data_IF_139451969787
#
_entry.id   IF_139451969787
#
_cell.length_a   1.000
_cell.length_b   1.000
_cell.length_c   1.000
_cell.angle_alpha   90.00
_cell.angle_beta   90.00
_cell.angle_gamma   90.00
#
_symmetry.space_group_name_H-M   'P 1'
#
loop_
_entity.id
_entity.type
_entity.pdbx_description
1 polymer ?
#
# COMPACT_ATOMS: atom_id res chain seq x y z
N UNK A 1 -54.80 31.44 1.00
CA UNK A 1 -52.98 30.78 0.91
C UNK A 1 -52.40 31.04 2.06
N UNK A 2 -52.52 30.88 3.32
CA UNK A 2 -51.91 31.09 4.36
C UNK A 2 -51.40 30.04 5.18
N UNK A 3 -50.89 29.30 4.55
CA UNK A 3 -49.83 27.66 4.95
C UNK A 3 -49.39 28.67 6.60
N UNK A 4 -50.00 28.85 7.85
CA UNK A 4 -49.20 28.72 8.58
C UNK A 4 -48.01 27.98 8.55
N UNK A 5 -46.84 28.20 8.70
CA UNK A 5 -45.52 27.33 9.19
C UNK A 5 -45.79 27.29 10.64
N UNK A 6 -46.22 25.97 11.26
CA UNK A 6 -46.37 25.64 12.06
C UNK A 6 -44.57 25.60 12.74
N UNK A 7 -44.45 26.47 13.77
CA UNK A 7 -43.04 26.60 14.08
C UNK A 7 -42.85 25.17 14.93
N UNK A 8 -42.41 24.43 14.93
CA UNK A 8 -41.68 23.51 15.36
C UNK A 8 -41.25 24.20 17.00
N UNK A 9 -41.21 23.91 18.08
CA UNK A 9 -41.12 24.32 19.13
C UNK A 9 -39.53 23.93 19.34
N UNK A 10 -39.92 22.45 19.16
CA UNK A 10 -38.68 21.37 19.72
C UNK A 10 -37.31 21.68 19.18
N UNK A 11 -37.78 22.11 17.58
CA UNK A 11 -36.51 22.12 16.30
C UNK A 11 -35.92 24.16 16.98
N UNK A 12 -36.86 24.83 17.47
CA UNK A 12 -36.37 26.11 18.04
C UNK A 12 -35.32 25.69 19.28
N UNK A 13 -36.00 24.98 20.36
CA UNK A 13 -34.83 24.52 21.10
C UNK A 13 -33.75 24.02 20.93
N UNK A 14 -33.88 23.21 20.13
CA UNK A 14 -32.34 22.14 19.66
C UNK A 14 -31.51 23.47 19.05
N UNK A 15 -31.82 24.55 18.15
CA UNK A 15 -30.97 25.20 17.55
C UNK A 15 -30.58 26.73 18.66
N UNK A 16 -31.38 26.39 19.54
CA UNK A 16 -30.59 27.29 20.86
C UNK A 16 -29.81 26.84 21.90
N UNK A 17 -29.92 25.35 21.90
CA UNK A 17 -28.64 24.67 22.67
C UNK A 17 -27.70 24.12 21.76
N UNK A 18 -27.66 23.86 20.67
CA UNK A 18 -26.84 24.21 19.46
C UNK A 18 -26.36 25.46 19.39
N UNK A 19 -26.45 26.76 19.35
CA UNK A 19 -25.75 27.86 19.22
C UNK A 19 -24.81 28.20 20.81
N UNK A 20 -25.75 27.82 21.77
CA UNK A 20 -24.80 27.62 23.20
C UNK A 20 -23.43 27.41 23.49
N UNK A 21 -23.49 25.92 22.88
CA UNK A 21 -22.09 24.85 22.69
C UNK A 21 -21.37 25.55 22.29
N UNK A 22 -21.93 26.02 21.16
CA UNK A 22 -20.69 27.02 19.89
C UNK A 22 -20.10 28.28 20.41
N UNK A 23 -21.15 28.83 21.09
CA UNK A 23 -20.45 30.39 21.55
C UNK A 23 -19.81 29.90 23.07
N UNK A 24 -20.34 28.90 23.94
CA UNK A 24 -19.26 28.61 24.89
C UNK A 24 -18.01 28.04 24.59
N UNK A 25 -18.30 27.29 23.44
CA UNK A 25 -16.58 26.91 22.95
C UNK A 25 -15.62 27.85 22.08
N UNK A 26 -16.05 28.91 21.78
CA UNK A 26 -15.76 30.10 21.12
C UNK A 26 -15.06 31.10 22.54
N UNK A 27 -15.95 31.09 23.69
CA UNK A 27 -15.54 31.67 25.08
C UNK A 27 -14.22 31.23 25.05
N UNK A 28 -14.20 29.88 25.56
CA UNK A 28 -13.36 29.42 25.82
C UNK A 28 -12.11 29.64 25.34
N UNK A 29 -11.89 29.33 23.70
CA UNK A 29 -10.89 29.05 22.59
C UNK A 29 -10.71 31.01 22.80
N UNK A 30 -11.20 32.06 22.21
CA UNK A 30 -10.81 33.35 23.18
C UNK A 30 -9.95 33.79 23.93
N UNK A 31 -10.42 32.96 24.75
CA UNK A 31 -9.69 33.06 26.24
C UNK A 31 -8.37 32.64 25.98
N UNK A 32 -7.75 31.45 25.19
CA UNK A 32 -6.75 30.67 24.96
C UNK A 32 -6.56 29.61 26.20
N UNK A 33 -7.97 29.26 26.64
CA UNK A 33 -8.05 28.27 27.62
C UNK A 33 -8.27 27.15 26.65
N UNK A 34 -7.41 26.84 25.96
CA UNK A 34 -7.16 25.43 24.98
C UNK A 34 -7.72 24.04 25.61
N UNK A 35 -7.07 23.67 26.42
CA UNK A 35 -7.25 22.54 26.81
C UNK A 35 -8.89 22.36 27.68
N UNK A 36 -9.48 23.16 28.25
CA UNK A 36 -10.49 23.20 28.59
C UNK A 36 -11.92 23.01 27.30
N UNK A 37 -11.04 23.94 26.40
CA UNK A 37 -12.10 24.00 25.02
C UNK A 37 -12.15 22.83 24.40
N UNK A 38 -10.65 21.72 24.21
CA UNK A 38 -10.51 20.88 23.71
C UNK A 38 -11.69 19.42 24.51
N UNK A 39 -11.73 19.28 26.14
CA UNK A 39 -12.59 18.83 26.71
C UNK A 39 -13.53 18.96 26.30
N UNK A 40 -14.41 20.51 26.45
CA UNK A 40 -15.90 21.09 26.29
C UNK A 40 -16.01 20.15 24.86
N UNK A 41 -15.33 19.98 23.83
CA UNK A 41 -15.45 19.93 22.37
C UNK A 41 -15.91 18.06 22.13
N UNK A 42 -15.01 17.77 22.83
CA UNK A 42 -14.55 15.99 23.27
C UNK A 42 -16.19 15.80 23.60
N UNK A 43 -16.82 16.32 24.67
CA UNK A 43 -17.92 15.98 25.74
C UNK A 43 -19.39 16.68 25.19
N UNK A 44 -18.95 17.42 23.99
CA UNK A 44 -19.90 18.00 23.37
C UNK A 44 -21.38 16.94 22.93
N UNK A 45 -22.60 17.39 23.83
CA UNK A 45 -23.78 16.37 23.16
C UNK A 45 -23.51 16.38 21.57
N UNK A 46 -23.97 15.33 21.70
CA UNK A 46 -24.60 14.89 20.03
C UNK A 46 -23.30 15.10 18.70
N UNK A 47 -22.12 14.80 19.51
CA UNK A 47 -21.14 15.57 18.55
C UNK A 47 -20.66 16.57 17.88
N UNK A 48 -21.70 17.65 18.37
CA UNK A 48 -21.62 18.99 17.23
C UNK A 48 -20.29 19.12 17.53
N UNK A 49 -19.23 19.70 18.33
CA UNK A 49 -17.68 20.40 17.78
C UNK A 49 -17.06 18.69 17.83
N UNK A 50 -17.20 17.50 17.33
CA UNK A 50 -16.56 16.51 16.93
C UNK A 50 -16.25 16.51 15.41
N UNK A 51 -16.18 17.91 14.85
CA UNK A 51 -15.92 17.94 13.05
C UNK A 51 -14.82 19.08 12.89
N UNK A 52 -14.42 18.85 11.47
CA UNK A 52 -12.89 19.46 10.55
C UNK A 52 -12.80 20.91 11.19
N UNK A 53 -13.72 21.49 11.12
CA UNK A 53 -14.01 23.03 11.13
C UNK A 53 -13.65 23.16 12.45
N UNK A 54 -13.77 22.53 13.77
CA UNK A 54 -13.17 22.43 15.26
C UNK A 54 -11.73 22.10 15.12
N UNK A 55 -11.74 20.99 14.90
CA UNK A 55 -10.16 20.51 14.69
C UNK A 55 -9.24 21.58 13.75
N UNK A 56 -9.68 22.47 12.76
CA UNK A 56 -8.95 23.31 11.67
C UNK A 56 -8.71 24.82 13.49
N UNK A 57 -9.23 25.09 13.92
CA UNK A 57 -9.41 25.64 14.67
C UNK A 57 -8.43 25.48 15.57
N UNK A 58 -8.33 24.18 16.34
CA UNK A 58 -7.13 24.03 17.04
C UNK A 58 -5.75 23.48 16.33
N UNK A 59 -5.55 23.43 15.21
CA UNK A 59 -4.71 23.39 14.34
C UNK A 59 -3.49 24.52 13.79
N UNK A 60 -4.52 25.91 13.78
CA UNK A 60 -3.79 26.83 13.43
C UNK A 60 -3.54 27.96 14.54
N UNK A 61 -3.53 27.19 15.95
CA UNK A 61 -3.04 27.51 17.15
C UNK A 61 -1.32 26.89 17.54
N UNK A 62 -0.69 27.86 17.48
CA UNK A 62 1.20 27.10 17.27
C UNK A 62 1.18 26.51 18.83
N UNK A 63 2.24 26.08 18.88
CA UNK A 63 2.88 25.58 20.22
C UNK A 63 3.27 26.77 21.62
N UNK A 64 2.79 26.71 22.85
CA UNK A 64 2.60 27.85 23.61
C UNK A 64 3.87 27.33 24.73
N UNK A 65 4.62 27.96 24.22
CA UNK A 65 5.57 27.86 25.92
C UNK A 65 6.10 26.35 26.24
N UNK A 66 6.37 25.74 25.28
CA UNK A 66 6.92 24.28 25.61
C UNK A 66 6.12 23.18 26.13
N UNK A 67 4.60 23.84 25.81
CA UNK A 67 3.44 22.83 26.53
C UNK A 67 3.04 22.15 25.32
N UNK A 68 2.25 21.27 25.06
CA UNK A 68 2.22 20.33 24.47
C UNK A 68 1.00 20.39 23.16
N UNK A 69 0.99 20.65 22.49
CA UNK A 69 0.10 21.38 21.07
C UNK A 69 -1.19 20.94 21.48
N UNK A 70 -1.85 22.28 21.87
CA UNK A 70 -3.28 22.33 21.85
C UNK A 70 -4.11 21.25 20.87
N UNK A 71 -3.87 21.00 19.85
CA UNK A 71 -4.53 20.07 19.03
C UNK A 71 -4.23 18.72 18.88
N UNK A 72 -3.14 18.02 19.68
CA UNK A 72 -2.57 17.10 20.57
C UNK A 72 -3.60 16.51 21.38
N UNK A 73 -3.96 17.49 22.53
CA UNK A 73 -4.74 17.24 23.44
C UNK A 73 -6.53 17.36 22.76
N UNK A 74 -6.69 18.53 21.85
CA UNK A 74 -8.13 17.95 21.47
C UNK A 74 -8.16 16.52 20.93
N UNK A 75 -6.96 15.84 20.24
CA UNK A 75 -7.30 14.11 19.70
C UNK A 75 -7.33 13.57 20.98
N UNK A 76 -6.64 13.76 22.03
CA UNK A 76 -6.24 12.69 23.78
C UNK A 76 -7.78 12.72 23.93
N UNK A 77 -8.71 14.21 23.83
CA UNK A 77 -10.28 14.09 24.56
C UNK A 77 -11.02 13.29 23.83
N UNK A 78 -10.60 13.63 22.19
CA UNK A 78 -12.10 12.95 21.67
C UNK A 78 -11.74 11.87 21.27
N UNK A 79 -10.50 11.45 21.67
CA UNK A 79 -10.34 9.56 21.49
C UNK A 79 -10.88 8.95 22.65
N UNK A 80 -10.36 9.43 23.80
CA UNK A 80 -10.94 9.12 25.19
C UNK A 80 -12.13 8.92 25.26
N UNK A 81 -13.20 10.07 25.19
CA UNK A 81 -14.47 10.01 24.94
C UNK A 81 -15.58 9.54 23.91
N UNK A 82 -14.67 8.63 23.22
CA UNK A 82 -15.16 8.26 21.57
C UNK A 82 -16.29 6.99 22.06
N UNK A 83 -15.54 6.50 23.28
CA UNK A 83 -16.77 4.94 23.75
C UNK A 83 -18.07 5.45 24.47
N UNK A 84 -18.63 6.94 24.39
CA UNK A 84 -19.66 7.24 25.13
C UNK A 84 -20.54 7.63 23.57
N UNK A 85 -19.84 7.66 22.52
CA UNK A 85 -20.33 8.30 21.08
C UNK A 85 -20.24 7.13 19.97
N UNK A 86 -21.34 6.46 19.89
CA UNK A 86 -21.71 5.93 18.82
C UNK A 86 -20.85 5.58 17.90
N UNK A 87 -20.29 7.03 17.28
CA UNK A 87 -19.95 7.55 16.05
C UNK A 87 -18.19 8.13 15.96
N UNK A 88 -17.28 7.27 15.16
CA UNK A 88 -16.23 7.25 14.88
C UNK A 88 -16.08 8.53 14.22
N UNK A 89 -15.10 9.22 14.53
CA UNK A 89 -14.78 10.51 13.96
C UNK A 89 -14.08 10.51 12.70
N UNK A 90 -14.14 11.14 11.70
CA UNK A 90 -13.76 10.89 10.25
C UNK A 90 -12.70 10.88 9.77
N UNK A 91 -11.89 10.00 8.68
CA UNK A 91 -11.32 9.41 8.15
C UNK A 91 -9.78 10.66 8.28
N UNK A 92 -10.12 11.39 7.69
CA UNK A 92 -9.09 13.29 7.76
C UNK A 92 -8.39 13.60 9.07
N UNK A 93 -9.92 13.03 10.07
CA UNK A 93 -9.31 13.62 11.62
C UNK A 93 -8.34 12.59 12.11
N UNK A 94 -8.80 11.42 11.70
CA UNK A 94 -7.85 10.08 12.35
C UNK A 94 -6.57 10.71 11.61
N UNK A 95 -6.45 10.87 10.20
CA UNK A 95 -5.14 10.95 9.83
C UNK A 95 -4.23 11.92 10.10
N UNK A 96 -5.16 13.06 10.95
CA UNK A 96 -4.56 14.90 11.28
C UNK A 96 -3.95 14.14 12.49
N UNK A 97 -4.81 13.26 13.66
CA UNK A 97 -4.37 12.80 15.03
C UNK A 97 -2.92 12.52 14.83
N UNK A 98 -3.18 11.23 14.22
CA UNK A 98 -1.85 10.24 13.95
C UNK A 98 -0.70 11.55 13.36
N UNK A 99 -0.62 12.23 12.29
CA UNK A 99 0.25 13.06 11.81
C UNK A 99 0.45 13.76 13.47
N UNK A 100 -0.31 14.38 14.08
CA UNK A 100 -0.31 15.66 15.12
C UNK A 100 0.60 14.56 16.19
N UNK A 101 0.03 13.62 16.40
CA UNK A 101 1.10 12.55 17.40
C UNK A 101 2.19 12.28 17.35
N UNK A 102 2.39 11.88 16.05
CA UNK A 102 3.83 11.46 15.43
C UNK A 102 5.07 12.57 15.67
N UNK A 103 4.35 13.84 15.39
CA UNK A 103 5.43 14.87 14.93
C UNK A 103 5.89 15.63 16.84
N UNK A 104 4.96 14.81 17.64
CA UNK A 104 5.77 15.18 19.50
C UNK A 104 6.02 13.78 19.29
N UNK A 105 6.29 13.14 18.33
CA UNK A 105 6.80 12.13 18.76
C UNK A 105 6.78 10.94 19.83
N UNK A 106 5.34 11.17 20.03
CA UNK A 106 4.77 10.16 20.60
C UNK A 106 3.67 9.00 20.03
N UNK A 107 4.74 7.73 19.56
CA UNK A 107 4.01 6.96 18.89
C UNK A 107 3.56 5.78 19.97
N UNK A 108 4.35 5.99 21.10
CA UNK A 108 2.92 5.28 22.10
C UNK A 108 1.43 5.77 22.16
N UNK A 109 1.27 7.36 21.83
CA UNK A 109 -0.26 7.67 22.02
C UNK A 109 -0.85 6.73 20.50
N UNK A 110 -0.24 6.63 19.17
CA UNK A 110 -0.61 6.42 18.06
C UNK A 110 -0.70 4.70 18.36
N UNK A 111 0.10 3.84 19.09
CA UNK A 111 -0.03 2.52 19.31
C UNK A 111 -1.44 2.54 20.42
N UNK A 112 -1.64 3.37 20.66
CA UNK A 112 -2.86 3.37 21.94
C UNK A 112 -4.23 3.02 21.56
N UNK A 113 -4.39 4.40 20.34
CA UNK A 113 -5.15 4.39 19.46
C UNK A 113 -5.68 3.56 18.52
N UNK A 114 -4.62 2.97 17.80
CA UNK A 114 -4.78 1.70 16.82
C UNK A 114 -5.43 0.79 17.68
N UNK A 115 -5.07 0.39 18.64
CA UNK A 115 -4.89 -1.59 19.58
C UNK A 115 -6.16 -0.74 19.87
N UNK A 116 -6.72 0.16 20.50
CA UNK A 116 -8.43 -0.22 21.00
C UNK A 116 -9.21 0.12 19.88
N UNK A 117 -8.71 0.27 18.73
CA UNK A 117 -9.87 0.38 17.24
C UNK A 117 -10.57 1.72 17.55
N UNK A 118 -10.16 2.81 17.93
CA UNK A 118 -10.95 3.95 18.44
C UNK A 118 -11.07 4.87 17.21
N UNK A 119 -10.07 4.64 15.95
CA UNK A 119 -10.11 5.78 15.07
C UNK A 119 -10.76 4.60 13.96
N UNK A 120 -11.24 5.83 13.16
CA UNK A 120 -11.24 5.41 11.43
C UNK A 120 -10.58 4.97 10.75
N UNK A 121 -10.23 4.09 10.50
CA UNK A 121 -9.20 3.59 9.58
C UNK A 121 -9.22 3.63 7.85
N UNK A 122 -8.18 3.95 7.87
CA UNK A 122 -7.99 4.41 6.13
C UNK A 122 -6.51 3.98 5.41
N UNK A 123 -6.52 4.29 4.41
CA UNK A 123 -5.19 3.50 3.49
C UNK A 123 -4.13 5.18 3.81
N UNK A 124 -4.71 6.03 3.39
CA UNK A 124 -3.92 7.17 4.45
C UNK A 124 -3.38 7.83 5.86
N UNK A 125 -3.97 7.21 6.46
CA UNK A 125 -3.69 7.17 7.68
C UNK A 125 -2.97 5.66 8.04
N UNK A 126 -2.99 5.12 7.57
CA UNK A 126 -1.77 3.91 7.16
C UNK A 126 -0.43 4.58 6.63
N UNK A 127 -0.82 5.07 6.09
CA UNK A 127 0.57 5.68 4.55
C UNK A 127 1.51 6.41 6.13
N UNK A 128 0.61 7.70 6.50
CA UNK A 128 1.24 7.89 7.53
C UNK A 128 1.98 7.31 8.56
N UNK A 129 1.61 6.40 8.99
CA UNK A 129 2.07 5.55 10.03
C UNK A 129 3.67 5.05 9.47
N UNK A 130 3.42 4.72 8.37
CA UNK A 130 4.32 3.84 7.29
C UNK A 130 5.51 4.49 7.14
N UNK A 131 5.24 5.56 6.58
CA UNK A 131 6.10 7.04 6.38
C UNK A 131 7.06 7.27 7.51
N UNK A 132 6.41 7.28 8.77
CA UNK A 132 7.07 7.69 9.98
C UNK A 132 8.30 6.36 10.49
N UNK A 133 7.87 5.32 10.16
CA UNK A 133 8.60 4.07 10.36
C UNK A 133 9.70 3.94 9.28
N UNK A 134 9.88 4.65 7.75
CA UNK A 134 10.88 4.75 6.94
C UNK A 134 12.03 6.07 7.84
N UNK A 135 11.68 7.12 7.99
CA UNK A 135 12.34 7.89 8.83
C UNK A 135 12.72 7.46 9.82
N UNK A 136 11.96 6.62 10.88
CA UNK A 136 12.64 6.53 12.23
C UNK A 136 13.16 5.08 12.41
N UNK A 137 14.02 4.59 12.28
CA UNK A 137 14.65 3.22 12.12
C UNK A 137 14.53 2.49 13.44
N UNK A 138 14.64 3.19 14.72
CA UNK A 138 14.54 2.41 15.88
C UNK A 138 12.88 1.98 16.14
N UNK A 139 11.86 2.41 15.37
CA UNK A 139 10.24 2.77 15.72
C UNK A 139 9.95 1.87 14.40
N UNK A 140 10.67 1.41 12.91
CA UNK A 140 10.60 0.94 11.97
C UNK A 140 9.44 -0.19 12.40
N UNK A 141 9.95 -1.34 13.01
CA UNK A 141 9.03 -2.61 13.16
C UNK A 141 7.99 -2.41 13.78
N UNK A 142 7.68 -1.43 14.71
CA UNK A 142 6.28 -1.28 15.54
C UNK A 142 5.54 -0.63 14.48
N UNK A 143 6.31 0.66 14.24
CA UNK A 143 5.39 1.21 12.65
C UNK A 143 4.78 0.21 11.65
N UNK A 144 5.68 -0.57 11.32
CA UNK A 144 4.85 -1.46 10.34
C UNK A 144 3.95 -2.14 10.46
N UNK A 145 4.16 -2.91 12.19
CA UNK A 145 3.14 -3.71 12.98
C UNK A 145 1.64 -2.98 12.92
N UNK A 146 2.14 -1.48 13.26
CA UNK A 146 0.75 -0.60 13.12
C UNK A 146 -0.01 -0.77 11.70
N UNK A 147 0.89 -0.22 10.77
CA UNK A 147 0.71 0.41 9.60
C UNK A 147 -0.36 -0.96 9.27
N UNK A 148 0.36 -2.18 9.10
CA UNK A 148 -0.15 -3.44 8.87
C UNK A 148 -1.71 -3.72 9.35
N UNK A 149 -2.07 -3.10 10.31
CA UNK A 149 -3.28 -3.40 11.29
C UNK A 149 -4.34 -2.14 10.65
N UNK A 150 -3.95 -0.92 10.30
CA UNK A 150 -4.65 -0.29 9.72
C UNK A 150 -5.09 -0.65 8.19
N UNK A 151 -3.72 -0.89 7.54
CA UNK A 151 -4.37 -1.30 6.22
C UNK A 151 -4.95 -2.47 5.99
N UNK A 152 -4.94 -3.85 7.48
CA UNK A 152 -6.06 -4.73 6.98
C UNK A 152 -7.65 -4.64 7.16
N UNK A 153 -7.74 -3.41 8.03
CA UNK A 153 -8.76 -3.22 8.64
C UNK A 153 -9.54 -2.13 8.00
N UNK A 154 -9.15 -1.73 6.91
CA UNK A 154 -9.66 -0.72 5.98
C UNK A 154 -9.68 -1.15 4.40
N UNK A 155 -9.14 -2.37 4.77
CA UNK A 155 -9.00 -3.15 3.22
C UNK A 155 -8.51 -2.59 2.40
N UNK A 156 -6.79 -2.32 2.48
CA UNK A 156 -5.96 -2.22 1.67
C UNK A 156 -4.85 -3.17 2.04
N UNK A 157 -4.90 -4.71 1.53
CA UNK A 157 -4.85 -5.93 1.39
C UNK A 157 -3.34 -5.70 0.85
N UNK A 158 -3.17 -4.97 0.06
CA UNK A 158 -1.67 -5.44 -0.76
C UNK A 158 -0.87 -4.22 0.35
N UNK A 159 -1.41 -3.56 0.65
CA UNK A 159 -0.24 -2.33 1.42
C UNK A 159 -0.12 -3.71 2.60
N UNK A 160 -0.89 -4.06 3.85
CA UNK A 160 -1.06 -4.95 4.72
C UNK A 160 0.01 -5.88 3.99
N UNK A 161 -0.08 -6.59 3.20
CA UNK A 161 1.04 -7.74 2.54
C UNK A 161 2.39 -7.10 2.56
N UNK A 162 2.16 -6.04 1.97
CA UNK A 162 4.14 -4.91 2.02
C UNK A 162 4.51 -5.25 3.29
N UNK A 163 3.63 -4.44 4.78
CA UNK A 163 3.79 -4.35 5.87
C UNK A 163 4.69 -6.06 6.55
N UNK A 164 3.96 -7.08 5.93
CA UNK A 164 4.34 -8.01 6.45
C UNK A 164 5.71 -8.74 5.59
N UNK A 165 5.54 -8.33 4.54
CA UNK A 165 7.21 -8.94 3.99
C UNK A 165 8.20 -7.99 4.36
N UNK A 166 7.88 -6.18 4.57
CA UNK A 166 8.89 -5.95 5.29
C UNK A 166 9.57 -6.20 6.85
N UNK A 167 8.47 -7.09 6.92
CA UNK A 167 8.68 -6.86 9.09
C UNK A 167 9.89 -8.72 8.46
N UNK A 168 9.75 -9.59 7.06
CA UNK A 168 10.40 -10.72 7.00
C UNK A 168 9.25 -11.40 7.22
N UNK A 169 8.27 -11.34 7.59
CA UNK A 169 6.60 -12.62 7.28
C UNK A 169 6.33 -12.95 5.57
N UNK A 170 7.15 -13.33 5.19
CA UNK A 170 6.54 -13.53 3.62
C UNK A 170 5.62 -14.31 3.51
N UNK A 171 5.96 -15.92 3.93
CA UNK A 171 4.96 -16.54 3.98
C UNK A 171 3.63 -16.36 4.58
N UNK A 172 3.72 -15.64 5.23
CA UNK A 172 2.55 -14.78 5.97
C UNK A 172 1.69 -13.72 5.32
N UNK A 173 2.39 -13.12 4.54
CA UNK A 173 1.68 -12.26 3.51
C UNK A 173 1.64 -12.78 2.36
N UNK A 174 2.12 -13.56 1.83
CA UNK A 174 1.18 -14.65 0.86
C UNK A 174 -0.32 -15.30 1.21
N UNK A 175 0.09 -16.37 2.54
CA UNK A 175 -1.43 -16.78 2.89
C UNK A 175 -2.77 -16.01 3.16
N UNK A 176 -1.68 -14.69 3.48
CA UNK A 176 -3.20 -13.69 4.08
C UNK A 176 -3.59 -12.95 2.68
N UNK A 177 -2.59 -13.11 1.33
CA UNK A 177 -3.43 -12.42 0.24
C UNK A 177 -4.32 -13.66 -0.51
N UNK A 178 -3.78 -15.08 -0.08
CA UNK A 178 -4.70 -15.78 -1.11
C UNK A 178 -6.24 -16.09 -0.10
N UNK A 179 -6.16 -15.44 1.07
CA UNK A 179 -7.96 -15.56 1.77
C UNK A 179 -8.86 -14.60 1.02
N UNK A 180 -8.00 -13.42 0.26
CA UNK A 180 -9.01 -12.99 -0.74
C UNK A 180 -9.17 -13.32 -2.00
N UNK A 181 -10.37 -13.74 -2.35
CA UNK A 181 -10.31 -14.88 -3.44
C UNK A 181 -9.95 -14.18 -5.01
N UNK A 182 -9.19 -13.07 -5.16
CA UNK A 182 -8.81 -12.72 -6.29
C UNK A 182 -7.94 -12.81 -6.61
N UNK A 183 -7.69 -12.73 -8.04
CA UNK A 183 -6.24 -13.31 -8.87
C UNK A 183 -4.86 -12.37 -8.56
N UNK A 184 -4.15 -12.83 -7.96
CA UNK A 184 -3.15 -11.94 -7.25
C UNK A 184 -2.00 -11.36 -7.56
N UNK A 185 -2.08 -11.41 -8.99
CA UNK A 185 -0.84 -11.32 -9.97
C UNK A 185 -0.88 -9.74 -9.78
N UNK A 186 -1.41 -8.96 -9.83
CA UNK A 186 -0.99 -7.27 -9.64
C UNK A 186 -0.27 -6.88 -8.44
N UNK A 187 -0.40 -7.89 -7.26
CA UNK A 187 -0.72 -7.79 -5.75
C UNK A 187 1.09 -8.30 -5.70
N UNK A 188 1.45 -9.45 -6.01
CA UNK A 188 2.92 -9.73 -6.43
C UNK A 188 3.76 -8.69 -6.85
N UNK A 189 3.17 -8.53 -7.89
CA UNK A 189 3.76 -6.85 -9.02
C UNK A 189 4.32 -6.02 -8.17
N UNK A 190 2.91 -5.64 -7.18
CA UNK A 190 3.19 -4.77 -6.43
C UNK A 190 3.87 -4.80 -5.03
N UNK A 191 4.09 -6.51 -4.68
CA UNK A 191 4.89 -6.36 -3.55
C UNK A 191 6.66 -6.34 -3.87
N UNK A 192 6.69 -7.38 -5.66
CA UNK A 192 8.30 -7.20 -5.71
C UNK A 192 8.79 -5.85 -6.53
N UNK A 193 7.97 -4.71 -6.57
CA UNK A 193 8.54 -3.47 -6.72
C UNK A 193 8.85 -2.54 -5.70
N UNK A 194 7.83 -3.01 -4.67
CA UNK A 194 8.43 -2.09 -3.20
C UNK A 194 9.00 -2.99 -1.85
N UNK A 195 9.37 -4.45 -2.55
CA UNK A 195 10.11 -5.17 -1.62
C UNK A 195 11.11 -6.53 -2.24
N UNK A 196 11.68 -6.29 -2.99
CA UNK A 196 12.33 -7.26 -3.99
C UNK A 196 13.13 -8.46 -2.77
N UNK A 197 12.95 -9.02 -1.78
CA UNK A 197 13.41 -9.44 -1.26
C UNK A 197 13.81 -10.76 -1.80
N UNK A 198 15.31 -11.63 -2.02
CA UNK A 198 15.67 -12.95 -2.21
C UNK A 198 14.26 -14.07 -1.72
N UNK A 199 14.00 -13.94 -0.62
CA UNK A 199 13.08 -14.78 -0.22
C UNK A 199 11.34 -14.37 -0.84
N UNK A 200 11.10 -13.59 -0.97
CA UNK A 200 9.98 -12.79 -1.65
C UNK A 200 9.73 -13.73 -3.04
N UNK A 201 11.02 -13.54 -3.90
CA UNK A 201 11.22 -13.66 -5.18
C UNK A 201 10.86 -15.33 -5.32
N UNK A 202 12.06 -16.18 -4.55
CA UNK A 202 11.58 -17.14 -4.08
C UNK A 202 10.59 -17.89 -3.68
N UNK A 203 9.61 -17.70 -2.83
CA UNK A 203 8.28 -17.49 -2.71
C UNK A 203 7.27 -17.44 -3.46
N UNK A 204 7.53 -16.45 -4.69
CA UNK A 204 6.71 -16.53 -5.98
C UNK A 204 7.26 -16.85 -7.37
N UNK A 205 8.25 -17.32 -7.41
CA UNK A 205 8.69 -18.49 -8.57
C UNK A 205 9.17 -19.50 -8.74
N UNK A 206 8.87 -20.23 -6.93
CA UNK A 206 9.48 -21.90 -6.87
C UNK A 206 7.90 -22.26 -6.38
N UNK A 207 7.90 -24.02 -6.61
CA UNK A 207 6.96 -24.30 -6.54
C UNK A 207 7.18 -25.08 -5.09
N UNK A 208 6.04 -25.24 -4.26
CA UNK A 208 6.31 -25.45 -3.06
C UNK A 208 5.04 -25.93 -2.02
N UNK A 209 4.87 -26.90 -1.60
CA UNK A 209 3.80 -27.37 -0.74
C UNK A 209 2.76 -27.71 -1.32
N UNK A 210 3.27 -28.24 -2.71
CA UNK A 210 1.99 -28.69 -3.60
C UNK A 210 1.23 -27.83 -4.32
N UNK A 211 1.60 -26.99 -4.30
CA UNK A 211 0.63 -25.35 -4.52
C UNK A 211 2.44 -24.79 -6.27
N UNK A 212 1.58 -24.66 -7.51
CA UNK A 212 2.46 -24.62 -8.54
C UNK A 212 2.82 -22.68 -7.95
N UNK A 213 3.94 -22.80 -8.80
CA UNK A 213 4.25 -21.19 -8.99
C UNK A 213 3.18 -20.35 -9.13
N UNK A 214 3.66 -19.17 -7.84
CA UNK A 214 2.44 -17.71 -7.77
C UNK A 214 2.71 -16.93 -9.50
N UNK A 215 4.15 -16.80 -9.50
CA UNK A 215 4.68 -16.15 -10.96
C UNK A 215 5.60 -17.21 -11.62
N UNK A 216 5.49 -16.94 -13.18
CA UNK A 216 6.88 -16.86 -13.89
C UNK A 216 8.17 -16.59 -13.58
N UNK A 217 9.18 -17.47 -13.84
CA UNK A 217 10.41 -16.58 -13.56
C UNK A 217 10.28 -15.26 -14.92
N UNK A 218 10.15 -15.74 -15.96
CA UNK A 218 10.34 -14.39 -17.31
C UNK A 218 9.46 -13.41 -16.52
N UNK A 219 8.42 -13.43 -16.24
CA UNK A 219 7.67 -12.30 -15.25
C UNK A 219 8.31 -11.67 -14.06
N UNK A 220 8.24 -12.41 -13.75
CA UNK A 220 9.14 -11.63 -11.95
C UNK A 220 10.38 -10.96 -12.42
N UNK A 221 11.25 -11.72 -13.54
CA UNK A 221 12.59 -11.04 -14.06
C UNK A 221 12.32 -9.49 -14.90
N UNK A 222 11.22 -9.34 -15.57
CA UNK A 222 10.66 -8.45 -16.31
C UNK A 222 10.08 -7.25 -15.73
N UNK A 223 9.58 -7.76 -14.77
CA UNK A 223 8.81 -7.19 -13.42
C UNK A 223 9.79 -6.09 -12.71
N UNK A 224 10.94 -6.98 -12.29
CA UNK A 224 12.01 -6.43 -11.37
C UNK A 224 13.14 -5.59 -12.04
N UNK A 225 13.03 -5.78 -13.45
CA UNK A 225 13.90 -4.87 -14.84
C UNK A 225 13.35 -3.67 -14.83
N UNK A 226 11.55 -3.61 -14.77
CA UNK A 226 10.65 -2.78 -15.32
C UNK A 226 10.42 -2.04 -13.87
N UNK A 227 11.29 -2.41 -13.27
CA UNK A 227 11.22 -1.49 -11.35
C UNK A 227 12.27 -0.87 -11.11
N UNK A 228 13.26 -0.90 -11.71
CA UNK A 228 14.61 -0.62 -11.36
C UNK A 228 15.34 -1.68 -10.61
N UNK A 229 15.26 -2.73 -10.19
CA UNK A 229 15.83 -3.73 -9.56
C UNK A 229 16.56 -4.59 -10.27
N UNK A 230 17.82 -4.17 -10.99
CA UNK A 230 18.06 -4.99 -11.87
C UNK A 230 18.80 -6.04 -11.22
N UNK A 231 19.81 -5.90 -10.39
CA UNK A 231 20.66 -6.80 -9.55
C UNK A 231 19.58 -7.72 -8.99
N UNK A 232 18.49 -7.48 -8.32
CA UNK A 232 17.72 -9.24 -8.07
C UNK A 232 17.05 -9.63 -9.54
N UNK A 233 17.51 -9.09 -10.42
CA UNK A 233 16.94 -9.86 -12.12
C UNK A 233 18.06 -10.45 -12.09
N UNK A 234 19.47 -10.15 -11.91
CA UNK A 234 20.63 -10.66 -12.42
C UNK A 234 20.65 -11.98 -11.35
N UNK A 235 20.36 -11.68 -10.76
CA UNK A 235 20.61 -12.56 -9.07
C UNK A 235 19.34 -13.68 -9.45
N UNK A 236 18.27 -13.98 -9.57
CA UNK A 236 17.23 -14.91 -10.09
C UNK A 236 17.95 -15.25 -11.22
N UNK A 237 18.18 -14.35 -12.01
CA UNK A 237 18.75 -15.58 -13.35
C UNK A 237 19.95 -16.42 -13.15
N UNK A 238 20.60 -15.98 -12.76
CA UNK A 238 21.64 -16.65 -12.06
C UNK A 238 21.13 -18.37 -10.85
N UNK A 239 20.18 -17.94 -10.37
CA UNK A 239 19.95 -19.24 -9.57
C UNK A 239 19.23 -20.29 -10.79
N UNK A 240 19.10 -19.91 -11.69
CA UNK A 240 18.63 -20.56 -12.82
C UNK A 240 19.35 -21.33 -13.76
N UNK A 241 20.39 -20.63 -13.64
CA UNK A 241 21.30 -21.30 -14.88
C UNK A 241 22.07 -22.30 -15.50
N UNK A 242 21.21 -23.64 -14.70
CA UNK A 242 21.27 -24.63 -14.75
C UNK A 242 20.52 -24.90 -16.31
N UNK A 243 21.37 -25.08 -17.21
CA UNK A 243 20.43 -25.64 -18.71
C UNK A 243 19.07 -26.02 -18.73
N UNK A 244 18.81 -27.23 -17.84
CA UNK A 244 17.39 -27.42 -17.71
C UNK A 244 16.68 -27.07 -17.13
N UNK A 245 16.67 -26.08 -15.92
CA UNK A 245 15.60 -25.11 -15.36
C UNK A 245 15.56 -24.01 -16.01
N UNK A 246 16.49 -22.79 -16.87
CA UNK A 246 16.42 -21.98 -17.90
C UNK A 246 15.33 -22.42 -18.76
N UNK A 247 15.86 -23.36 -19.52
CA UNK A 247 15.59 -23.95 -20.42
C UNK A 247 13.17 -24.14 -20.42
N UNK A 248 13.33 -24.67 -19.46
CA UNK A 248 11.88 -24.96 -19.24
C UNK A 248 11.52 -23.51 -18.18
N UNK A 249 12.03 -22.72 -17.63
CA UNK A 249 10.89 -21.75 -17.34
C UNK A 249 10.76 -20.65 -18.90
N UNK A 250 12.09 -20.25 -19.82
CA UNK A 250 11.24 -19.96 -20.98
C UNK A 250 9.92 -20.86 -21.51
N UNK A 251 9.97 -22.03 -21.56
CA UNK A 251 9.29 -22.88 -22.40
C UNK A 251 7.72 -23.10 -21.49
N UNK A 252 7.94 -22.85 -20.50
CA UNK A 252 6.54 -22.69 -19.33
C UNK A 252 5.97 -21.65 -19.16
N UNK A 253 6.69 -20.53 -20.05
CA UNK A 253 6.21 -19.22 -19.51
C UNK A 253 4.79 -18.68 -20.50
N UNK A 254 4.02 -18.16 -19.35
CA UNK A 254 2.57 -17.84 -19.57
C UNK A 254 2.39 -16.40 -19.69
N UNK A 255 3.20 -15.86 -19.12
CA UNK A 255 3.53 -14.16 -19.34
C UNK A 255 4.26 -13.49 -20.11
N UNK A 256 5.70 -14.11 -19.95
CA UNK A 256 7.03 -13.50 -20.73
C UNK A 256 7.06 -13.44 -22.43
N UNK A 257 6.50 -12.32 -23.15
CA UNK A 257 6.78 -12.59 -24.60
C UNK A 257 8.04 -12.83 -24.52
N UNK A 258 8.47 -13.46 -26.12
CA UNK A 258 9.88 -13.46 -27.01
C UNK A 258 10.79 -12.19 -26.75
N UNK A 259 10.14 -11.06 -26.85
CA UNK A 259 10.62 -9.90 -26.68
C UNK A 259 10.50 -9.15 -25.37
N UNK A 260 10.34 -9.75 -24.10
CA UNK A 260 10.24 -10.09 -23.13
C UNK A 260 11.59 -10.93 -22.41
N UNK A 261 11.73 -11.70 -23.04
CA UNK A 261 13.08 -12.82 -22.59
C UNK A 261 13.86 -12.31 -23.47
N UNK A 262 13.68 -11.61 -24.87
CA UNK A 262 14.85 -10.55 -25.61
C UNK A 262 15.66 -10.27 -24.97
N UNK A 263 14.58 -8.72 -23.96
CA UNK A 263 14.90 -7.61 -23.16
C UNK A 263 15.81 -8.31 -22.21
N UNK A 264 15.68 -9.72 -21.89
CA UNK A 264 16.39 -10.12 -20.44
C UNK A 264 17.66 -10.62 -21.01
N UNK A 265 17.86 -11.07 -22.14
CA UNK A 265 18.72 -11.36 -23.12
C UNK A 265 19.99 -10.28 -23.09
N UNK A 266 19.31 -9.06 -23.56
CA UNK A 266 20.03 -7.74 -23.60
C UNK A 266 20.73 -7.48 -22.08
N UNK A 267 19.80 -7.51 -21.36
CA UNK A 267 20.22 -7.26 -19.78
C UNK A 267 21.59 -7.90 -19.52
N UNK A 268 21.51 -9.25 -19.15
CA UNK A 268 22.78 -10.46 -19.51
C UNK A 268 23.81 -9.78 -20.28
N UNK A 269 23.71 -9.62 -21.98
CA UNK A 269 24.81 -8.86 -22.15
C UNK A 269 25.22 -7.41 -21.65
N UNK A 270 24.34 -6.36 -21.66
CA UNK A 270 25.28 -5.38 -21.23
C UNK A 270 25.85 -5.28 -19.87
N UNK A 271 25.39 -6.57 -18.96
CA UNK A 271 26.13 -6.88 -17.64
C UNK A 271 27.05 -7.73 -17.36
N UNK A 272 27.51 -8.11 -18.80
CA UNK A 272 28.96 -9.15 -19.09
C UNK A 272 28.09 -11.15 -18.60
N UNK A 273 27.23 -11.46 -18.85
CA UNK A 273 26.86 -12.32 -18.50
C UNK A 273 26.37 -12.84 -19.96
N UNK A 274 27.93 -13.04 -21.19
CA UNK A 274 27.51 -13.45 -22.36
C UNK A 274 26.68 -14.72 -22.77
N UNK A 275 26.95 -15.47 -21.67
CA UNK A 275 27.40 -17.27 -21.82
C UNK A 275 24.84 -17.59 -21.89
N UNK A 276 24.61 -17.09 -20.67
CA UNK A 276 23.64 -16.45 -20.42
C UNK A 276 22.24 -15.51 -21.04
N UNK A 277 23.10 -15.15 -21.73
CA UNK A 277 22.17 -14.32 -23.19
C UNK A 277 22.36 -14.77 -23.91
N UNK A 278 23.23 -15.66 -24.47
CA UNK A 278 23.68 -16.54 -25.92
C UNK A 278 22.73 -17.72 -25.46
N UNK A 279 22.70 -18.38 -24.06
CA UNK A 279 22.00 -19.52 -23.88
C UNK A 279 20.18 -19.15 -24.41
N UNK A 280 19.84 -17.98 -23.64
CA UNK A 280 18.42 -17.45 -23.84
C UNK A 280 18.29 -17.18 -24.82
N UNK A 281 18.62 -16.57 -25.82
CA UNK A 281 18.61 -16.50 -27.35
C UNK A 281 18.54 -18.07 -27.95
N UNK A 282 19.31 -18.93 -27.61
CA UNK A 282 19.76 -20.01 -28.42
C UNK A 282 18.34 -21.05 -28.06
N UNK A 283 17.52 -20.77 -27.25
CA UNK A 283 16.34 -21.13 -26.71
C UNK A 283 15.18 -20.74 -26.94
N UNK A 284 15.56 -19.02 -27.68
CA UNK A 284 13.62 -18.50 -28.26
C UNK A 284 14.03 -18.94 -29.90
N UNK A 285 15.40 -19.41 -30.33
CA UNK A 285 15.41 -19.23 -31.75
C UNK A 285 15.27 -21.21 -31.91
N UNK A 286 15.20 -21.86 -30.98
CA UNK A 286 14.92 -23.24 -31.11
C UNK A 286 13.16 -23.39 -31.32
N UNK A 287 12.77 -22.10 -30.79
CA UNK A 287 11.20 -22.19 -30.75
C UNK A 287 10.37 -21.68 -31.78
N UNK A 288 11.03 -20.95 -32.66
CA UNK A 288 10.60 -20.26 -33.80
C UNK A 288 10.84 -21.27 -34.84
N UNK A 289 11.18 -22.29 -35.16
CA UNK A 289 10.88 -22.91 -36.04
C UNK A 289 11.76 -22.57 -37.16
N UNK A 290 12.79 -21.71 -37.24
CA UNK A 290 14.06 -21.41 -38.54
C UNK A 290 14.38 -22.67 -39.01
N UNK A 291 13.92 -22.41 -40.26
CA UNK A 291 14.94 -23.74 -41.23
C UNK A 291 15.90 -22.37 -41.59
N UNK A 292 16.96 -22.85 -41.58
CA UNK A 292 18.14 -21.91 -41.86
C UNK A 292 18.34 -22.12 -43.60
N UNK A 293 17.34 -21.27 -44.62
CA UNK A 293 17.65 -21.23 -45.78
C UNK A 293 18.91 -20.76 -45.75
N UNK A 294 19.81 -21.60 -46.19
CA UNK A 294 20.99 -21.31 -46.70
C UNK A 294 20.64 -20.68 -47.87
N UNK A 295 21.44 -19.84 -48.96
CA UNK A 295 20.81 -19.90 -50.44
C UNK A 295 21.52 -20.81 -50.75
N UNK A 296 20.92 -21.72 -51.21
CA UNK A 296 21.70 -22.60 -52.24
C UNK A 296 21.28 -22.16 -53.51
N UNK A 297 22.16 -21.95 -54.20
CA UNK A 297 22.87 -21.95 -55.94
C UNK A 297 21.97 -22.89 -56.08
N UNK A 298 20.64 -23.35 -56.34
CA UNK A 298 20.47 -23.55 -57.75
C UNK A 298 18.99 -23.99 -57.70
N UNK A 299 18.62 -23.29 -59.66
CA UNK A 299 17.77 -23.92 -60.47
C UNK A 299 16.65 -25.03 -60.26
N UNK A 300 15.54 -24.65 -59.96
CA UNK A 300 14.53 -25.52 -60.32
C UNK A 300 12.91 -24.23 -60.82
N UNK A 301 12.83 -24.29 -62.03
CA UNK A 301 11.40 -23.96 -62.60
C UNK A 301 10.33 -23.96 -62.11
N UNK A 302 9.75 -23.20 -61.58
CA UNK A 302 8.11 -23.04 -61.36
C UNK A 302 7.26 -23.31 -62.55
N UNK A 303 6.71 -24.64 -62.72
CA UNK A 303 5.41 -24.31 -63.81
C UNK A 303 4.13 -24.14 -63.25
N UNK A 304 3.28 -23.42 -63.91
CA UNK A 304 2.30 -23.10 -63.61
C UNK A 304 1.24 -24.28 -64.01
N UNK A 305 0.37 -24.81 -63.34
CA UNK A 305 -0.98 -25.64 -63.61
C UNK A 305 -2.04 -24.38 -63.67
N UNK A 306 -2.70 -24.15 -64.27
CA UNK A 306 -3.77 -23.87 -64.90
C UNK A 306 -4.55 -23.98 -64.66
N UNK A 307 -5.53 -24.23 -63.43
CA UNK A 307 -6.86 -25.04 -63.40
C UNK A 307 -8.59 -24.29 -64.30
N UNK A 308 -8.92 -24.73 -65.18
CA UNK A 308 -10.38 -24.80 -66.10
C UNK A 308 -11.01 -25.63 -64.64
#
# INVERSE_FOLDING_TARGET
>A
ISHVFEHDPSKSKEAEDLLEYIERFNELFSRGKYEYAAIYAANCPRGILRNIETMKKFKDISRMNGKVLPLLRYFEALISTSTAVKHPFPAVMTQEAIKCALSEKRLDLVMHWVTRQRLTFSEEAGDVIFAYGEVEPHNRPKCLALAQIVYSQCGSHRKAALCLCKQGQVCGAMEYLQQFKHSPLDDYVYLLKHCPTAELIRCLTQEGNGKPASLSIGATVLSLLNTGHKEHSLWLLKEIEKEDVLEQAILNETVCTVEGWKKIADLCAEEKHEKLSQEIISILTSQEGVVEIFPDDDNAKIMEHVFL
#
